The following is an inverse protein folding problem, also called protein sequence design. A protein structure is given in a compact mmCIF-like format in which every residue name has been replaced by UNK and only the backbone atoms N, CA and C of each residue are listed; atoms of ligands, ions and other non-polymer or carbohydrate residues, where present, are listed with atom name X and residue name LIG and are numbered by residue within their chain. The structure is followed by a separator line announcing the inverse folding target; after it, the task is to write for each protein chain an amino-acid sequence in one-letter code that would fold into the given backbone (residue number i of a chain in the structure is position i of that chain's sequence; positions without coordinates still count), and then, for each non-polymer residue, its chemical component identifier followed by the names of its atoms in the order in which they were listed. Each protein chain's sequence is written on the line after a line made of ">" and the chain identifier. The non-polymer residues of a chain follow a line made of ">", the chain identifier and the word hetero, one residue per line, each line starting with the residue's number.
data_IF_255574575256
#
_entry.id   IF_255574575256
#
_cell.length_a   1.000
_cell.length_b   1.000
_cell.length_c   1.000
_cell.angle_alpha   90.00
_cell.angle_beta   90.00
_cell.angle_gamma   90.00
#
_symmetry.space_group_name_H-M   'P 1'
#
loop_
_entity.id
_entity.type
_entity.pdbx_description
1 polymer ?
#
# COMPACT_ATOMS: atom_id res chain seq x y z
N UNK A 1 29.28 -6.68 7.12
CA UNK A 1 27.81 -5.89 7.62
C UNK A 1 27.06 -7.00 7.33
N UNK A 2 26.23 -7.41 8.41
CA UNK A 2 25.18 -8.52 9.01
C UNK A 2 24.00 -8.22 8.44
N UNK A 3 23.28 -8.57 7.69
CA UNK A 3 21.92 -8.15 7.21
C UNK A 3 21.03 -8.18 8.83
N UNK A 4 21.16 -8.07 9.80
CA UNK A 4 20.34 -7.86 11.25
C UNK A 4 20.72 -6.45 11.46
N UNK A 5 22.41 -6.65 10.91
CA UNK A 5 22.21 -5.03 10.92
C UNK A 5 22.51 -4.40 10.24
N UNK A 6 22.18 -4.16 9.07
CA UNK A 6 21.92 -2.87 7.85
C UNK A 6 20.22 -3.22 8.29
N UNK A 7 19.21 -3.86 8.23
CA UNK A 7 17.57 -3.53 8.46
C UNK A 7 17.99 -2.69 9.54
N UNK A 8 18.58 -2.95 11.18
CA UNK A 8 18.62 -2.36 12.70
C UNK A 8 19.15 -0.37 11.67
N UNK A 9 20.04 -0.49 10.79
CA UNK A 9 20.68 0.58 10.37
C UNK A 9 19.68 1.86 9.87
N UNK A 10 18.99 0.22 8.77
CA UNK A 10 17.68 1.12 8.00
C UNK A 10 16.85 1.86 8.57
N UNK A 11 16.12 0.85 9.74
CA UNK A 11 14.92 1.42 10.69
C UNK A 11 15.44 2.61 11.48
N UNK A 12 16.66 2.72 12.11
CA UNK A 12 17.21 3.78 12.71
C UNK A 12 17.43 5.05 11.59
N UNK A 13 17.51 4.94 10.48
CA UNK A 13 17.69 6.03 9.08
C UNK A 13 16.28 6.39 8.82
N UNK A 14 15.43 5.70 8.53
CA UNK A 14 14.17 5.66 7.81
C UNK A 14 13.40 6.03 9.08
N UNK A 15 13.02 5.33 10.00
CA UNK A 15 12.02 5.70 10.94
C UNK A 15 11.34 4.26 10.96
N UNK A 16 11.02 2.97 9.97
CA UNK A 16 10.45 2.17 9.44
C UNK A 16 11.39 0.96 9.12
N UNK A 17 10.82 -0.38 9.11
CA UNK A 17 11.72 -1.16 8.67
C UNK A 17 11.65 -1.71 7.05
N UNK A 18 12.27 -2.09 6.56
CA UNK A 18 12.33 -2.23 4.85
C UNK A 18 10.99 -2.66 4.25
N UNK A 19 10.81 -4.15 5.50
CA UNK A 19 8.74 -4.25 5.08
C UNK A 19 7.87 -3.60 5.32
N UNK A 20 8.12 -2.76 6.15
CA UNK A 20 7.07 -1.85 6.32
C UNK A 20 7.21 -0.94 5.22
N UNK A 21 8.08 -0.34 4.80
CA UNK A 21 8.20 0.76 3.51
C UNK A 21 7.95 0.01 2.18
N UNK A 22 8.03 -1.70 2.01
CA UNK A 22 7.77 -2.06 0.42
C UNK A 22 5.83 -2.20 0.51
N UNK A 23 5.48 -2.82 2.11
CA UNK A 23 4.06 -3.00 2.53
C UNK A 23 3.28 -1.25 2.23
N UNK A 24 4.15 -0.07 2.83
CA UNK A 24 3.33 1.00 1.95
C UNK A 24 3.62 1.11 0.75
N UNK A 25 4.57 0.87 0.20
CA UNK A 25 4.91 1.15 -1.75
C UNK A 25 3.87 0.10 -2.43
N UNK A 26 3.27 -1.06 -1.79
CA UNK A 26 2.32 -1.80 -2.60
C UNK A 26 0.99 -0.79 -2.42
N UNK A 27 0.62 -0.84 -1.20
CA UNK A 27 -0.62 -0.09 -1.12
C UNK A 27 -0.77 0.85 -1.64
N UNK A 28 0.11 2.26 -1.33
CA UNK A 28 0.09 3.35 -2.71
C UNK A 28 -0.35 3.26 -4.27
N UNK A 29 0.75 2.08 -4.88
CA UNK A 29 0.81 1.68 -5.77
C UNK A 29 -1.02 0.89 -6.29
N UNK A 30 -1.60 0.51 -5.31
CA UNK A 30 -3.11 0.04 -5.55
C UNK A 30 -4.10 1.36 -5.35
N UNK A 31 -3.51 1.93 -4.55
CA UNK A 31 -4.73 3.32 -4.78
C UNK A 31 -4.40 4.04 -5.91
N UNK A 32 -3.15 3.96 -6.21
CA UNK A 32 -2.48 4.99 -7.75
C UNK A 32 -3.52 4.45 -8.99
N UNK A 33 -3.30 2.45 -8.73
CA UNK A 33 -3.95 2.10 -10.06
C UNK A 33 -5.35 2.09 -10.22
N UNK A 34 -6.18 2.16 -8.68
CA UNK A 34 -7.57 2.88 -8.80
C UNK A 34 -7.98 4.01 -9.31
N UNK A 35 -7.58 5.18 -9.36
CA UNK A 35 -7.59 6.57 -9.11
C UNK A 35 -6.85 6.50 -10.70
N UNK A 36 -6.00 6.07 -11.09
CA UNK A 36 -5.57 5.97 -12.70
C UNK A 36 -7.27 5.19 -13.85
N UNK A 37 -7.85 4.21 -12.41
CA UNK A 37 -8.46 3.21 -13.91
C UNK A 37 -9.48 2.51 -12.75
N UNK A 38 -10.48 3.48 -12.96
CA UNK A 38 -11.95 2.54 -12.15
C UNK A 38 -11.94 1.13 -12.70
N UNK A 39 -12.05 0.97 -13.45
CA UNK A 39 -12.41 -0.81 -14.21
C UNK A 39 -11.57 -1.85 -13.74
N UNK A 40 -10.33 -2.25 -13.39
CA UNK A 40 -9.45 -3.00 -12.81
C UNK A 40 -9.80 -3.73 -11.99
N UNK A 41 -9.89 -5.10 -12.01
CA UNK A 41 -10.46 -6.44 -10.82
C UNK A 41 -9.77 -5.99 -9.76
N UNK A 42 -10.39 -6.29 -8.93
CA UNK A 42 -9.21 -6.46 -7.54
C UNK A 42 -8.18 -7.51 -7.30
N UNK A 43 -8.57 -8.19 -8.44
CA UNK A 43 -7.56 -9.49 -8.61
C UNK A 43 -6.11 -9.01 -9.32
N UNK A 44 -6.52 -8.28 -10.55
CA UNK A 44 -5.56 -7.74 -11.56
C UNK A 44 -4.89 -6.55 -10.64
N UNK A 45 -5.23 -5.61 -9.63
CA UNK A 45 -4.75 -4.52 -9.12
C UNK A 45 -3.50 -5.15 -8.18
N UNK A 46 -4.45 -5.96 -7.47
CA UNK A 46 -3.34 -7.01 -6.39
C UNK A 46 -1.85 -7.38 -6.85
N UNK A 47 -2.19 -8.32 -8.38
CA UNK A 47 -1.28 -8.77 -9.12
C UNK A 47 0.22 -8.14 -9.55
N UNK A 48 -0.76 -6.68 -9.91
CA UNK A 48 0.13 -5.46 -10.39
C UNK A 48 1.14 -4.77 -9.73
N UNK A 49 0.08 -4.78 -8.38
CA UNK A 49 0.83 -4.03 -6.91
C UNK A 49 1.93 -4.78 -6.45
N UNK A 50 2.12 -6.17 -6.43
CA UNK A 50 3.04 -6.97 -6.13
C UNK A 50 2.52 -7.89 -4.62
N UNK A 51 1.43 -8.23 -4.95
CA UNK A 51 0.76 -8.75 -4.03
C UNK A 51 0.81 -10.46 -4.24
N UNK A 52 1.13 -11.23 -3.79
CA UNK A 52 1.05 -13.08 -4.56
C UNK A 52 -0.15 -13.24 -3.94
N UNK A 53 -0.75 -13.28 -2.76
CA UNK A 53 -2.00 -14.02 -2.27
C UNK A 53 -2.84 -12.83 -1.82
N UNK A 54 -4.07 -13.24 -1.16
CA UNK A 54 -5.10 -12.05 -1.17
C UNK A 54 -4.92 -11.84 0.19
N UNK A 55 -4.43 -12.62 1.12
CA UNK A 55 -4.37 -12.41 2.76
C UNK A 55 -2.91 -11.19 2.95
N UNK A 56 -2.74 -11.14 2.49
CA UNK A 56 -1.29 -10.29 2.20
C UNK A 56 -1.85 -8.91 1.93
N UNK A 57 -2.66 -8.95 0.74
CA UNK A 57 -3.74 -7.76 -0.05
C UNK A 57 -4.26 -7.12 1.14
N UNK A 58 -5.38 -7.96 1.74
CA UNK A 58 -6.38 -7.60 2.50
C UNK A 58 -6.02 -7.74 3.90
N UNK A 59 -4.77 -7.96 4.46
CA UNK A 59 -3.83 -7.37 5.52
C UNK A 59 -3.65 -5.97 5.29
N UNK A 60 -2.72 -5.81 4.31
CA UNK A 60 -1.92 -4.07 4.19
C UNK A 60 -3.06 -3.27 4.17
N UNK A 61 -4.28 -3.23 3.08
CA UNK A 61 -5.37 -2.59 2.55
C UNK A 61 -6.14 -2.12 3.85
N UNK A 62 -6.32 -3.51 5.12
CA UNK A 62 -7.06 -3.31 6.33
C UNK A 62 -6.07 -2.24 7.03
N UNK A 63 -4.98 -2.59 7.14
CA UNK A 63 -3.51 -1.77 7.61
C UNK A 63 -3.67 0.05 7.70
N UNK A 64 -3.50 -0.31 6.28
CA UNK A 64 -3.39 1.69 5.68
C UNK A 64 -4.66 2.24 5.46
N UNK A 65 -5.62 1.59 5.07
CA UNK A 65 -6.99 2.31 4.61
C UNK A 65 -8.03 2.26 5.92
N UNK A 66 -8.26 0.97 6.72
CA UNK A 66 -9.01 1.08 8.32
C UNK A 66 -9.89 0.36 7.13
N UNK A 67 -9.82 0.08 6.23
CA UNK A 67 -11.24 -0.61 5.35
C UNK A 67 -11.14 -2.03 4.54
N UNK A 68 -12.14 -2.70 4.61
CA UNK A 68 -11.97 -3.56 3.53
C UNK A 68 -11.32 -3.37 2.12
N UNK A 69 -11.33 -4.29 1.10
CA UNK A 69 -10.78 -4.14 -0.36
C UNK A 69 -11.91 -3.65 -1.14
N UNK A 70 -13.00 -4.19 -1.00
CA UNK A 70 -13.92 -3.82 -1.51
C UNK A 70 -14.25 -1.99 -1.55
N UNK A 71 -14.99 -2.18 0.16
CA UNK A 71 -14.90 -0.70 0.58
C UNK A 71 -14.09 0.33 0.34
N UNK A 72 -12.73 -0.37 -0.01
CA UNK A 72 -11.50 1.02 -0.20
C UNK A 72 -11.30 1.05 -1.44
N UNK A 73 -11.85 0.19 -2.35
CA UNK A 73 -11.80 0.52 -3.83
C UNK A 73 -12.43 1.43 -3.99
N UNK A 74 -14.36 1.26 -3.65
CA UNK A 74 -15.52 2.01 -3.85
C UNK A 74 -14.88 3.41 -3.32
N UNK A 75 -14.18 3.95 -2.20
CA UNK A 75 -14.20 4.90 -1.52
C UNK A 75 -13.01 5.57 -2.05
N UNK A 76 -11.96 5.53 -2.91
CA UNK A 76 -11.08 5.87 -3.84
C UNK A 76 -11.54 5.92 -5.14
N UNK A 77 -12.50 5.58 -5.65
CA UNK A 77 -12.89 5.68 -7.14
C UNK A 77 -14.03 6.85 -6.82
N UNK A 78 -15.42 6.82 -5.61
CA UNK A 78 -16.16 8.39 -5.17
C UNK A 78 -14.66 9.28 -4.55
N UNK A 79 -14.03 9.37 -4.32
CA UNK A 79 -13.05 10.67 -4.13
C UNK A 79 -13.27 10.37 -2.76
N UNK A 80 -13.89 10.04 -1.74
CA UNK A 80 -14.26 9.85 -0.70
C UNK A 80 -13.81 9.94 0.72
N UNK A 81 -12.29 9.45 0.23
CA UNK A 81 -10.67 8.85 1.26
C UNK A 81 -9.88 10.57 0.77
N UNK A 82 -9.99 11.61 1.79
CA UNK A 82 -8.74 12.67 1.64
C UNK A 82 -7.40 11.28 2.59
N UNK A 83 -7.20 11.33 1.50
CA UNK A 83 -5.49 10.97 2.03
C UNK A 83 -4.79 12.42 2.35
N UNK A 84 -4.09 12.18 3.01
CA UNK A 84 -2.89 13.02 3.31
C UNK A 84 -2.21 13.42 2.01
N UNK A 85 -2.44 14.53 1.18
CA UNK A 85 -1.71 14.86 0.36
C UNK A 85 -0.50 15.00 0.97
N UNK A 86 0.63 13.83 -0.07
CA UNK A 86 1.73 13.77 0.33
C UNK A 86 2.42 15.33 0.22
N UNK A 87 2.96 16.27 0.49
CA UNK A 87 3.36 17.74 0.09
C UNK A 87 4.42 17.39 -1.23
N UNK A 88 4.32 17.47 -2.25
CA UNK A 88 5.30 17.76 -2.83
C UNK A 88 6.12 19.05 -2.54
N UNK A 89 6.91 19.42 -1.85
CA UNK A 89 7.70 20.53 -1.57
C UNK A 89 8.31 20.56 -2.81
#
# INVERSE_FOLDING_TARGET
>A
MSERKLQREFQKRIGVSPRELRSLFRFNQVKNLLMENSHFNSVEIALSSGYYDQSHFIRDIKKYAKLIPSKFSQSVIENKIRFFKTEKK
#
